data_IF_769666839159
#
_entry.id   IF_769666839159
#
_cell.length_a   1.000
_cell.length_b   1.000
_cell.length_c   1.000
_cell.angle_alpha   90.00
_cell.angle_beta   90.00
_cell.angle_gamma   90.00
#
_symmetry.space_group_name_H-M   'P 1'
#
loop_
_entity.id
_entity.type
_entity.pdbx_description
1 polymer ?
#
# COMPACT_ATOMS: atom_id res chain seq x y z
N UNK A 1 -27.04 42.99 51.71
CA UNK A 1 -25.98 42.91 51.01
C UNK A 1 -25.00 41.77 51.03
N UNK A 2 -24.73 41.51 49.45
CA UNK A 2 -24.38 40.32 49.16
C UNK A 2 -24.36 38.55 49.47
N UNK A 3 -23.70 38.17 48.66
CA UNK A 3 -23.50 37.76 46.92
C UNK A 3 -23.59 36.44 46.66
N UNK A 4 -24.26 35.74 45.60
CA UNK A 4 -24.49 35.11 45.03
C UNK A 4 -23.29 33.77 45.35
N UNK A 5 -23.33 32.53 45.13
CA UNK A 5 -23.31 31.58 44.34
C UNK A 5 -24.19 30.17 44.11
N UNK A 6 -24.92 29.47 43.66
CA UNK A 6 -25.05 28.30 43.33
C UNK A 6 -24.59 27.95 41.97
N UNK A 7 -23.75 26.76 41.57
CA UNK A 7 -23.52 25.84 40.39
C UNK A 7 -22.76 24.41 40.99
N UNK A 8 -23.61 23.82 41.10
CA UNK A 8 -22.27 22.32 41.64
C UNK A 8 -21.98 21.93 40.43
N UNK A 9 -20.25 21.66 40.63
CA UNK A 9 -19.61 20.90 39.51
C UNK A 9 -20.47 19.90 38.27
N UNK A 10 -20.89 19.73 37.41
CA UNK A 10 -20.83 18.97 36.34
C UNK A 10 -19.40 18.46 35.77
N UNK A 11 -19.49 16.91 36.61
CA UNK A 11 -18.21 16.44 36.67
C UNK A 11 -18.70 15.55 35.07
N UNK A 12 -18.52 16.34 33.63
CA UNK A 12 -18.66 15.36 32.33
C UNK A 12 -17.32 14.42 32.91
N UNK A 13 -17.88 13.35 33.17
CA UNK A 13 -17.15 12.00 32.35
C UNK A 13 -16.75 12.18 30.81
N UNK A 14 -15.49 12.99 30.92
CA UNK A 14 -14.72 12.58 29.02
C UNK A 14 -14.78 10.74 29.87
N UNK A 15 -15.92 9.95 28.58
CA UNK A 15 -15.78 8.65 28.38
C UNK A 15 -14.29 8.50 27.25
N UNK A 16 -13.00 8.35 27.44
CA UNK A 16 -11.64 8.47 26.64
C UNK A 16 -12.67 7.22 25.37
N UNK A 17 -13.18 6.77 24.92
CA UNK A 17 -13.20 5.86 24.19
C UNK A 17 -11.62 5.76 23.25
N UNK A 18 -11.01 5.06 23.97
CA UNK A 18 -9.51 4.74 23.66
C UNK A 18 -9.98 3.59 22.61
N UNK A 19 -10.26 4.61 21.32
CA UNK A 19 -10.88 3.77 19.99
C UNK A 19 -9.57 2.57 19.99
N UNK A 20 -9.66 1.43 20.20
CA UNK A 20 -8.39 1.08 19.64
C UNK A 20 -8.68 0.70 18.12
N UNK A 21 -7.67 1.12 17.57
CA UNK A 21 -7.65 0.97 15.94
C UNK A 21 -7.32 -0.50 16.00
N UNK A 22 -8.50 -1.18 15.67
CA UNK A 22 -7.98 -2.77 15.29
C UNK A 22 -7.71 -2.54 13.81
N UNK A 23 -6.33 -2.40 13.71
CA UNK A 23 -5.63 -3.12 12.59
C UNK A 23 -6.52 -3.67 11.18
N UNK A 24 -6.61 -2.98 10.48
CA UNK A 24 -7.24 -3.76 9.56
C UNK A 24 -6.44 -4.97 8.87
N UNK A 25 -7.25 -5.86 8.47
CA UNK A 25 -6.46 -7.59 8.55
C UNK A 25 -5.76 -7.28 7.59
N UNK A 26 -4.58 -7.61 6.79
CA UNK A 26 -4.03 -7.30 5.72
C UNK A 26 -3.28 -8.56 5.22
N UNK A 27 -3.13 -8.97 4.14
CA UNK A 27 -2.77 -10.23 2.95
C UNK A 27 -1.64 -9.65 2.01
N UNK A 28 -0.68 -10.23 1.60
CA UNK A 28 0.62 -10.50 1.12
C UNK A 28 0.22 -10.73 -0.50
N UNK A 29 0.50 -9.90 -1.21
CA UNK A 29 0.74 -10.20 -2.95
C UNK A 29 2.07 -9.83 -2.94
N UNK A 30 2.85 -11.09 -4.13
CA UNK A 30 4.01 -10.43 -4.58
C UNK A 30 3.75 -9.95 -5.72
N UNK A 31 4.23 -8.33 -5.89
CA UNK A 31 4.04 -7.80 -7.42
C UNK A 31 5.56 -8.21 -8.07
N UNK A 32 5.67 -8.46 -9.46
CA UNK A 32 7.07 -7.78 -10.22
C UNK A 32 6.85 -6.41 -10.89
N UNK A 33 8.03 -5.96 -10.73
CA UNK A 33 8.08 -4.68 -11.11
C UNK A 33 8.52 -4.32 -12.36
N UNK A 34 8.70 -4.08 -13.37
CA UNK A 34 9.97 -3.81 -14.39
C UNK A 34 10.31 -2.12 -15.01
N UNK A 35 10.87 -1.64 -15.29
CA UNK A 35 11.53 -0.46 -15.68
C UNK A 35 12.77 -0.79 -16.64
N UNK A 36 13.22 0.43 -17.11
CA UNK A 36 14.09 1.04 -17.94
C UNK A 36 15.05 2.22 -17.27
N UNK A 37 16.37 1.87 -17.32
CA UNK A 37 17.24 2.76 -17.07
C UNK A 37 17.45 4.07 -18.47
N UNK A 38 18.20 5.20 -18.29
CA UNK A 38 18.91 5.74 -19.13
C UNK A 38 20.41 5.10 -18.89
N UNK A 39 20.73 4.61 -20.04
CA UNK A 39 21.99 4.06 -20.44
C UNK A 39 23.42 4.72 -19.79
N UNK A 40 23.11 5.93 -19.94
CA UNK A 40 24.27 7.06 -19.14
C UNK A 40 24.87 6.98 -17.91
N UNK A 41 23.60 6.74 -17.05
CA UNK A 41 23.75 6.22 -15.63
C UNK A 41 24.43 5.12 -15.40
N UNK A 42 23.96 4.02 -16.02
CA UNK A 42 23.97 2.68 -16.00
C UNK A 42 25.59 1.90 -16.04
N UNK A 43 26.58 2.98 -17.11
CA UNK A 43 27.39 2.81 -17.78
C UNK A 43 28.80 2.98 -16.52
N UNK A 44 30.35 2.25 -16.65
CA UNK A 44 31.10 2.47 -15.65
C UNK A 44 31.40 4.41 -15.85
N UNK A 45 31.21 4.60 -14.64
CA UNK A 45 31.32 6.08 -14.17
C UNK A 45 29.88 6.84 -14.04
N UNK A 46 29.00 6.56 -15.11
CA UNK A 46 27.68 6.64 -14.50
C UNK A 46 26.85 7.23 -13.08
N UNK A 47 27.56 6.87 -12.08
CA UNK A 47 27.32 7.04 -10.96
C UNK A 47 25.73 6.76 -10.53
N UNK A 48 24.89 5.60 -10.83
CA UNK A 48 23.92 4.82 -10.35
C UNK A 48 23.91 4.43 -9.04
N UNK A 49 23.77 4.33 -8.03
CA UNK A 49 23.57 3.38 -6.89
C UNK A 49 22.30 2.18 -6.86
N UNK A 50 21.11 2.86 -7.38
CA UNK A 50 20.29 2.00 -7.48
C UNK A 50 18.57 2.89 -7.51
N UNK A 51 18.07 2.37 -6.85
CA UNK A 51 16.24 2.65 -7.01
C UNK A 51 15.75 2.82 -6.12
N UNK A 52 15.18 3.73 -5.54
CA UNK A 52 14.03 3.38 -4.26
C UNK A 52 12.09 2.95 -5.14
N UNK A 53 11.83 2.31 -4.55
CA UNK A 53 10.27 1.90 -5.26
C UNK A 53 9.05 3.00 -4.00
N UNK A 54 8.28 3.45 -4.10
CA UNK A 54 7.42 4.56 -3.96
C UNK A 54 6.15 3.60 -4.25
N UNK A 55 5.03 3.84 -2.80
CA UNK A 55 3.68 3.24 -2.99
C UNK A 55 2.32 4.59 -2.28
N UNK A 56 1.55 4.28 -3.16
CA UNK A 56 0.16 5.46 -2.47
C UNK A 56 -0.56 4.62 -2.81
N UNK A 57 -1.79 4.93 -1.94
CA UNK A 57 -3.46 4.37 -2.08
C UNK A 57 -4.22 5.74 -2.62
N UNK A 58 -3.29 6.73 -3.07
CA UNK A 58 -4.01 7.59 -3.90
C UNK A 58 -3.43 8.05 -5.04
N UNK A 59 -4.18 7.67 -6.20
CA UNK A 59 -3.36 8.41 -7.43
C UNK A 59 -2.42 9.57 -6.91
N UNK A 60 -1.66 10.01 -7.53
CA UNK A 60 -0.55 11.16 -7.62
C UNK A 60 0.24 11.65 -5.96
N UNK A 61 -0.04 10.58 -5.29
CA UNK A 61 0.14 10.40 -3.87
C UNK A 61 -0.22 11.25 -2.89
N UNK A 62 -0.09 11.32 -1.42
CA UNK A 62 1.41 11.07 -1.34
C UNK A 62 2.12 10.18 -1.28
N UNK A 63 3.50 9.72 -1.74
CA UNK A 63 3.83 8.48 -1.58
C UNK A 63 4.94 7.67 -0.71
N UNK A 64 4.96 7.01 -0.16
CA UNK A 64 6.00 6.23 0.67
C UNK A 64 6.52 5.62 0.28
N UNK A 65 8.19 5.69 0.79
CA UNK A 65 9.12 4.55 0.42
C UNK A 65 8.83 3.14 0.88
N UNK A 66 9.17 2.33 0.00
CA UNK A 66 8.62 0.95 0.63
C UNK A 66 9.53 -0.26 0.30
N UNK A 67 10.61 0.23 -0.48
CA UNK A 67 11.77 -0.50 -1.23
C UNK A 67 12.85 0.67 -1.57
N UNK A 68 13.88 -0.37 -1.55
CA UNK A 68 15.46 0.31 -2.05
C UNK A 68 16.19 -0.78 -2.66
N UNK A 69 16.15 -0.59 -4.37
CA UNK A 69 16.76 -1.66 -5.23
C UNK A 69 18.04 -1.31 -5.44
N UNK A 70 19.16 -2.21 -4.86
CA UNK A 70 20.51 -1.76 -5.51
C UNK A 70 21.13 -2.16 -6.70
N UNK A 71 21.41 -1.19 -7.48
CA UNK A 71 22.07 -1.31 -8.62
C UNK A 71 23.23 -2.76 -8.48
N UNK A 72 23.29 -3.67 -9.53
CA UNK A 72 24.49 -4.70 -9.24
C UNK A 72 25.48 -4.11 -9.97
N UNK A 73 25.86 -2.98 -10.58
CA UNK A 73 27.09 -2.48 -11.73
C UNK A 73 26.75 -3.07 -12.81
N UNK A 74 25.69 -4.19 -13.60
CA UNK A 74 25.77 -5.15 -14.93
C UNK A 74 24.45 -4.09 -15.72
N UNK A 75 25.05 -3.33 -16.68
CA UNK A 75 23.88 -2.49 -17.62
C UNK A 75 22.84 -3.77 -18.02
N UNK A 76 21.65 -3.76 -17.89
CA UNK A 76 20.40 -4.15 -18.89
C UNK A 76 19.12 -3.48 -19.69
N UNK A 77 18.93 -3.93 -20.41
CA UNK A 77 17.72 -3.17 -20.94
C UNK A 77 16.82 -2.54 -20.08
N UNK A 78 16.23 -4.23 -19.54
CA UNK A 78 15.05 -3.94 -18.36
C UNK A 78 15.74 -4.22 -17.44
N UNK A 79 15.41 -3.58 -15.68
CA UNK A 79 15.72 -4.31 -14.77
C UNK A 79 14.32 -4.66 -14.16
N UNK A 80 14.32 -5.51 -13.02
CA UNK A 80 13.23 -6.37 -12.60
C UNK A 80 13.29 -6.35 -11.01
N UNK A 81 12.56 -6.13 -10.11
CA UNK A 81 12.21 -6.56 -8.96
C UNK A 81 10.65 -6.64 -8.39
N UNK A 82 10.62 -8.04 -7.42
CA UNK A 82 9.77 -8.76 -6.72
C UNK A 82 9.43 -7.83 -5.15
N UNK A 83 8.38 -7.21 -5.36
CA UNK A 83 8.05 -6.89 -3.98
C UNK A 83 6.50 -7.43 -3.35
N UNK A 84 6.89 -7.61 -1.59
CA UNK A 84 5.65 -7.99 -0.96
C UNK A 84 4.54 -6.57 -0.61
N UNK A 85 3.26 -6.76 -1.18
CA UNK A 85 2.30 -5.74 -1.10
C UNK A 85 1.42 -5.68 -0.19
N UNK A 86 1.77 -5.76 0.88
CA UNK A 86 0.37 -6.08 1.97
C UNK A 86 -1.25 -5.28 1.32
N UNK A 87 -2.20 -5.92 1.67
CA UNK A 87 -3.49 -5.32 1.41
C UNK A 87 -4.53 -5.89 2.07
N UNK A 88 -5.56 -4.58 2.01
CA UNK A 88 -6.61 -5.54 3.21
C UNK A 88 -7.53 -6.24 2.77
N UNK A 89 -7.76 -7.05 3.66
CA UNK A 89 -8.43 -8.32 3.80
C UNK A 89 -10.37 -7.77 3.53
N UNK A 90 -10.90 -8.26 2.60
CA UNK A 90 -12.71 -8.06 2.44
C UNK A 90 -12.90 -7.00 1.51
N UNK A 91 -12.06 -6.35 0.75
CA UNK A 91 -12.25 -5.16 0.25
C UNK A 91 -11.12 -5.23 -1.23
N UNK A 92 -11.67 -4.37 -2.27
CA UNK A 92 -10.69 -4.33 -3.55
C UNK A 92 -9.79 -2.76 -3.07
N UNK A 93 -8.69 -3.14 -3.82
CA UNK A 93 -7.67 -2.05 -3.23
C UNK A 93 -6.72 -1.66 -4.15
N UNK A 94 -6.56 -0.65 -4.81
CA UNK A 94 -5.26 -0.01 -6.10
C UNK A 94 -4.32 0.40 -5.27
N UNK A 95 -3.72 0.37 -5.40
CA UNK A 95 -2.20 0.73 -5.53
C UNK A 95 -1.65 1.34 -6.44
N UNK A 96 -0.81 2.83 -6.49
CA UNK A 96 -0.22 2.97 -6.95
C UNK A 96 1.46 3.49 -6.87
N UNK A 97 2.56 3.19 -7.81
CA UNK A 97 3.63 3.15 -7.68
C UNK A 97 4.41 3.88 -8.44
N UNK A 98 5.46 4.19 -7.88
CA UNK A 98 6.60 5.32 -8.45
C UNK A 98 7.87 5.00 -8.04
N UNK A 99 8.69 5.03 -9.12
CA UNK A 99 10.73 4.86 -9.05
C UNK A 99 10.99 6.12 -8.76
N UNK A 100 12.47 6.25 -8.10
CA UNK A 100 13.34 7.15 -8.78
C UNK A 100 14.40 6.76 -8.51
N UNK A 101 15.55 7.03 -8.97
CA UNK A 101 16.65 6.56 -9.47
C UNK A 101 17.68 7.33 -8.12
N UNK A 102 18.35 6.84 -7.57
CA UNK A 102 19.70 7.55 -6.98
C UNK A 102 21.07 7.32 -7.63
N UNK A 103 21.95 7.96 -7.16
CA UNK A 103 23.35 8.19 -7.47
C UNK A 103 24.75 7.78 -5.91
N UNK A 104 25.70 7.60 -6.14
CA UNK A 104 26.28 7.15 -5.04
C UNK A 104 26.29 8.59 -4.65
N UNK A 105 26.59 9.21 -4.53
CA UNK A 105 26.59 10.81 -3.69
C UNK A 105 25.02 10.80 -3.03
N UNK A 106 23.95 10.11 -3.23
CA UNK A 106 22.58 9.90 -2.64
C UNK A 106 21.81 11.19 -3.13
N UNK A 107 22.05 11.64 -3.99
CA UNK A 107 21.18 12.87 -5.10
C UNK A 107 20.40 11.92 -5.60
N UNK A 108 18.80 12.48 -5.70
CA UNK A 108 17.77 11.23 -5.99
C UNK A 108 16.91 11.87 -7.16
N UNK A 109 16.59 11.51 -8.22
CA UNK A 109 15.91 11.69 -9.42
C UNK A 109 14.18 12.20 -8.59
N UNK A 110 13.85 13.49 -9.75
CA UNK A 110 12.38 13.16 -9.60
C UNK A 110 11.76 11.76 -9.59
N UNK A 111 10.60 11.53 -9.54
CA UNK A 111 9.68 10.76 -9.96
C UNK A 111 9.37 9.88 -11.23
N UNK A 112 9.23 8.55 -11.52
CA UNK A 112 8.51 8.10 -12.18
C UNK A 112 7.27 8.64 -13.04
N UNK A 113 7.01 7.90 -14.11
CA UNK A 113 5.38 7.88 -13.94
C UNK A 113 4.71 6.88 -13.53
N UNK A 114 3.82 7.01 -12.62
CA UNK A 114 2.40 6.82 -12.41
C UNK A 114 2.43 4.90 -12.88
N UNK A 115 2.79 4.10 -12.09
CA UNK A 115 1.79 2.51 -12.62
C UNK A 115 1.11 2.36 -11.43
N UNK A 116 0.29 1.32 -11.85
CA UNK A 116 -0.75 0.97 -10.42
C UNK A 116 -1.54 -0.45 -10.59
N UNK A 117 -1.38 -0.87 -9.68
CA UNK A 117 -2.57 -2.57 -9.44
C UNK A 117 -3.81 -2.37 -8.53
N UNK A 118 -4.40 -3.51 -9.25
CA UNK A 118 -5.56 -3.78 -8.15
C UNK A 118 -5.63 -5.32 -7.50
N UNK A 119 -5.58 -4.87 -6.14
CA UNK A 119 -5.50 -6.18 -5.45
C UNK A 119 -6.67 -6.62 -4.61
N UNK A 120 -7.40 -7.45 -5.48
CA UNK A 120 -8.44 -8.14 -4.46
C UNK A 120 -8.75 -8.60 -3.92
N UNK A 121 -9.03 -8.86 -2.79
CA UNK A 121 -9.46 -9.44 -1.32
C UNK A 121 -10.89 -9.66 -1.15
N UNK A 122 -11.95 -9.19 -2.23
CA UNK A 122 -13.23 -8.97 -1.09
C UNK A 122 -13.85 -10.44 -1.53
N UNK A 123 -14.63 -11.41 -0.54
CA UNK A 123 -15.31 -12.45 -0.39
C UNK A 123 -16.27 -12.05 -2.02
N UNK A 124 -16.61 -13.01 -3.00
CA UNK A 124 -18.14 -13.09 -3.34
C UNK A 124 -19.13 -12.80 -3.04
N UNK A 125 -20.41 -12.58 -2.95
CA UNK A 125 -21.92 -12.34 -2.35
C UNK A 125 -21.90 -13.67 -2.08
N UNK A 126 -22.99 -13.71 -0.95
CA UNK A 126 -23.57 -14.89 -0.56
C UNK A 126 -24.70 -15.42 -1.82
N UNK A 127 -24.63 -17.00 -1.91
CA UNK A 127 -25.40 -17.67 -2.68
C UNK A 127 -27.10 -17.43 -2.51
N UNK A 128 -27.80 -16.76 -3.47
CA UNK A 128 -29.24 -16.78 -2.96
C UNK A 128 -30.08 -17.83 -3.45
N UNK A 129 -31.20 -17.70 -3.22
CA UNK A 129 -32.22 -19.16 -3.22
C UNK A 129 -31.22 -20.45 -3.76
N UNK A 130 -30.62 -21.23 -1.83
CA UNK A 130 -30.40 -21.90 -1.80
C UNK A 130 -31.20 -23.00 -1.36
N UNK A 131 -31.72 -23.99 -2.22
CA UNK A 131 -32.86 -25.01 -2.24
C UNK A 131 -31.83 -26.41 -2.09
N UNK A 132 -32.97 -27.07 -1.18
CA UNK A 132 -32.55 -28.92 -1.26
C UNK A 132 -34.11 -29.16 -1.28
N UNK A 133 -34.00 -30.17 -2.16
CA UNK A 133 -34.98 -31.32 -2.84
C UNK A 133 -34.76 -32.78 -1.88
N UNK A 134 -35.37 -33.36 -1.47
CA UNK A 134 -35.66 -34.65 -1.17
C UNK A 134 -36.69 -35.51 -2.33
N UNK A 135 -35.87 -36.30 -2.57
CA UNK A 135 -36.57 -37.21 -3.53
C UNK A 135 -35.66 -38.92 -2.86
N UNK A 136 -37.76 -39.35 -2.43
CA UNK A 136 -37.60 -40.68 -2.47
C UNK A 136 -37.35 -41.74 -3.41
N UNK A 137 -36.42 -42.40 -3.60
CA UNK A 137 -35.90 -43.46 -4.98
C UNK A 137 -36.77 -44.47 -4.11
N UNK A 138 -37.87 -45.25 -4.83
CA UNK A 138 -38.46 -46.63 -4.59
C UNK A 138 -37.60 -47.91 -4.43
N UNK A 139 -37.75 -48.61 -3.64
CA UNK A 139 -36.81 -50.11 -3.77
C UNK A 139 -37.30 -50.94 -4.88
#
# INVERSE_FOLDING_TARGET
>A
MRKNSIIGIIVISFLFFAGTAFGQATRTVNLEFQWNQATADTQPGGGLAGWKLYRSATAGGPYTSIATITYNGTPASVYTATESIPSPVGEERRWYFVLTAFDTAGNESAYSNEASALIDFKPPDVPAQFQVTIRVVPQ
#
